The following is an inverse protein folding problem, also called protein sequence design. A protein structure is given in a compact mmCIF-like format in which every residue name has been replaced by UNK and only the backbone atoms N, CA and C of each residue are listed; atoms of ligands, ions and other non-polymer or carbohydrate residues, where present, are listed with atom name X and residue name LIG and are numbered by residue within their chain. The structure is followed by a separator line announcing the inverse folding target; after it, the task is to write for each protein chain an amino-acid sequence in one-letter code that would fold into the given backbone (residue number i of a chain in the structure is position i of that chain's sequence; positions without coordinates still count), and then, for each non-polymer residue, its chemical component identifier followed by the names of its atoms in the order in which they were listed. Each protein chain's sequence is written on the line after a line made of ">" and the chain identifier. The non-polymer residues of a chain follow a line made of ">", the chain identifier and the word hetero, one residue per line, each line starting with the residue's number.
data_IF_611511198842
#
_entry.id   IF_611511198842
#
_cell.length_a   1.000
_cell.length_b   1.000
_cell.length_c   1.000
_cell.angle_alpha   90.00
_cell.angle_beta   90.00
_cell.angle_gamma   90.00
#
_symmetry.space_group_name_H-M   'P 1'
#
loop_
_entity.id
_entity.type
_entity.pdbx_description
1 polymer ?
#
# COMPACT_ATOMS: atom_id res chain seq x y z
N UNK A 1 28.37 -22.49 13.03
CA UNK A 1 27.30 -22.12 11.82
C UNK A 1 26.68 -23.78 12.47
N UNK A 2 25.46 -24.25 13.09
CA UNK A 2 24.65 -24.74 12.92
C UNK A 2 24.19 -25.60 11.98
N UNK A 3 24.84 -27.07 11.66
CA UNK A 3 23.93 -27.80 10.99
C UNK A 3 22.69 -27.16 10.92
N UNK A 4 21.27 -27.19 9.50
CA UNK A 4 20.09 -27.74 9.79
C UNK A 4 19.64 -28.94 10.68
N UNK A 5 18.54 -29.54 11.16
CA UNK A 5 18.44 -30.60 11.79
C UNK A 5 17.88 -31.42 10.27
N UNK A 6 18.57 -32.95 10.42
CA UNK A 6 18.32 -33.42 9.04
C UNK A 6 17.07 -33.87 8.83
N UNK A 7 15.72 -33.07 9.91
CA UNK A 7 14.59 -33.42 9.42
C UNK A 7 13.92 -32.11 8.75
N UNK A 8 14.47 -30.70 9.48
CA UNK A 8 14.66 -29.78 8.51
C UNK A 8 14.81 -29.98 6.55
N UNK A 9 15.63 -30.22 6.32
CA UNK A 9 15.90 -30.81 5.50
C UNK A 9 15.27 -31.69 4.28
N UNK A 10 14.51 -32.44 5.12
CA UNK A 10 14.15 -33.66 4.24
C UNK A 10 12.58 -32.94 4.29
N UNK A 11 11.77 -32.18 5.11
CA UNK A 11 10.79 -31.61 5.02
C UNK A 11 10.64 -30.17 3.93
N UNK A 12 11.89 -30.02 3.31
CA UNK A 12 12.40 -29.19 1.88
C UNK A 12 12.29 -30.18 1.16
N UNK A 13 12.74 -31.30 1.01
CA UNK A 13 12.78 -31.65 -0.18
C UNK A 13 11.84 -32.87 -0.26
N UNK A 14 10.59 -32.89 0.56
CA UNK A 14 9.44 -33.57 0.27
C UNK A 14 8.53 -32.29 -0.36
N UNK A 15 8.76 -31.26 0.30
CA UNK A 15 8.02 -30.27 -0.13
C UNK A 15 8.36 -29.73 -1.51
N UNK A 16 9.55 -29.79 -1.68
CA UNK A 16 10.16 -29.58 -3.49
C UNK A 16 9.99 -30.62 -4.18
N UNK A 17 9.79 -32.08 -4.09
CA UNK A 17 9.48 -33.23 -4.67
C UNK A 17 7.85 -33.34 -4.75
N UNK A 18 7.25 -32.16 -4.03
CA UNK A 18 5.06 -32.21 -4.79
C UNK A 18 4.95 -32.47 -5.87
N UNK A 19 4.46 -32.92 -6.86
CA UNK A 19 3.60 -32.51 -8.03
C UNK A 19 2.92 -31.19 -7.48
N UNK A 20 3.16 -30.34 -8.74
CA UNK A 20 2.61 -28.80 -8.87
C UNK A 20 1.20 -28.88 -8.57
N UNK A 21 0.50 -28.51 -7.67
CA UNK A 21 -0.78 -28.47 -7.36
C UNK A 21 -1.34 -27.92 -8.69
N UNK A 22 -2.43 -28.39 -9.88
CA UNK A 22 -2.74 -27.41 -10.71
C UNK A 22 -3.33 -26.37 -9.98
N UNK A 23 -3.26 -25.38 -10.61
CA UNK A 23 -3.52 -23.86 -10.38
C UNK A 23 -5.08 -24.06 -10.67
N UNK A 24 -6.36 -23.75 -9.29
CA UNK A 24 -7.53 -23.73 -9.56
C UNK A 24 -7.69 -22.63 -11.05
N UNK A 25 -9.14 -23.02 -11.87
CA UNK A 25 -9.59 -22.03 -12.76
C UNK A 25 -9.65 -20.88 -12.52
N UNK A 26 -10.24 -20.71 -11.23
CA UNK A 26 -10.02 -19.62 -10.54
C UNK A 26 -9.15 -18.62 -10.26
N UNK A 27 -8.10 -19.12 -10.37
CA UNK A 27 -6.68 -18.70 -9.71
C UNK A 27 -6.11 -18.24 -11.06
N UNK A 28 -5.89 -18.93 -12.81
CA UNK A 28 -5.89 -18.55 -13.52
C UNK A 28 -6.26 -17.60 -14.14
N UNK A 29 -8.04 -17.67 -14.36
CA UNK A 29 -8.59 -16.50 -14.79
C UNK A 29 -8.18 -14.94 -13.34
N UNK A 30 -8.18 -15.51 -12.23
CA UNK A 30 -7.73 -14.01 -11.36
C UNK A 30 -6.75 -13.48 -12.44
N UNK A 31 -5.03 -14.44 -12.36
CA UNK A 31 -3.92 -13.83 -12.97
C UNK A 31 -4.18 -13.09 -14.10
N UNK A 32 -4.86 -13.94 -15.00
CA UNK A 32 -4.96 -13.64 -16.53
C UNK A 32 -5.81 -11.88 -16.24
N UNK A 33 -7.01 -11.99 -15.72
CA UNK A 33 -8.01 -10.51 -15.18
C UNK A 33 -6.70 -9.43 -14.84
N UNK A 34 -5.66 -10.30 -14.02
CA UNK A 34 -4.82 -8.69 -13.41
C UNK A 34 -3.80 -8.45 -14.18
N UNK A 35 -3.30 -8.76 -15.64
CA UNK A 35 -2.64 -8.70 -16.45
C UNK A 35 -3.41 -7.52 -17.57
N UNK A 36 -4.93 -7.08 -17.59
CA UNK A 36 -5.70 -6.17 -18.09
C UNK A 36 -5.65 -5.41 -17.68
N UNK A 37 -5.47 -4.89 -16.55
CA UNK A 37 -5.58 -4.20 -15.79
C UNK A 37 -5.15 -2.22 -16.33
N UNK A 38 -6.04 -1.64 -16.82
CA UNK A 38 -5.39 -0.08 -17.66
C UNK A 38 -4.68 0.66 -17.05
N UNK A 39 -4.38 1.79 -17.42
CA UNK A 39 -3.71 3.09 -16.35
C UNK A 39 -2.58 2.52 -15.66
N UNK A 40 -1.52 3.73 -15.75
CA UNK A 40 -0.39 3.63 -15.07
C UNK A 40 -0.18 2.72 -14.17
N UNK A 41 -1.27 2.56 -12.95
CA UNK A 41 -2.04 2.31 -11.54
C UNK A 41 -2.72 1.02 -11.39
N UNK A 42 -2.27 0.46 -12.78
CA UNK A 42 -3.78 -0.86 -12.94
C UNK A 42 -3.19 -2.59 -12.11
N UNK A 43 -1.87 -2.60 -12.03
CA UNK A 43 -0.99 -3.35 -11.33
C UNK A 43 -1.27 -3.62 -9.96
N UNK A 44 -1.88 -2.30 -9.70
CA UNK A 44 -2.43 -2.25 -7.51
C UNK A 44 -3.86 -2.17 -7.81
N UNK A 45 -4.55 -2.61 -8.49
CA UNK A 45 -6.01 -2.60 -8.53
C UNK A 45 -6.71 -3.62 -7.18
N UNK A 46 -5.96 -4.82 -7.55
CA UNK A 46 -6.36 -6.27 -6.33
C UNK A 46 -5.94 -5.80 -4.82
N UNK A 47 -4.64 -5.25 -4.67
CA UNK A 47 -4.44 -4.76 -3.70
C UNK A 47 -4.95 -3.30 -2.67
N UNK A 48 -5.13 -2.35 -3.83
CA UNK A 48 -6.10 -1.61 -3.45
C UNK A 48 -6.97 -1.62 -2.88
N UNK A 49 -8.02 -2.37 -3.53
CA UNK A 49 -9.08 -3.37 -3.33
C UNK A 49 -9.30 -3.76 -2.35
N UNK A 50 -8.24 -4.65 -2.01
CA UNK A 50 -8.26 -5.75 -0.74
C UNK A 50 -7.99 -4.33 0.69
N UNK A 51 -7.31 -3.27 0.46
CA UNK A 51 -6.64 -2.61 1.44
C UNK A 51 -8.06 -2.12 1.92
N UNK A 52 -8.96 -1.19 0.61
CA UNK A 52 -9.80 -0.35 1.17
C UNK A 52 -11.61 -1.01 1.06
N UNK A 53 -10.94 -2.58 1.02
CA UNK A 53 -12.65 -3.43 1.00
C UNK A 53 -13.37 -2.84 0.07
N UNK A 54 -12.85 -2.59 -1.28
CA UNK A 54 -13.44 -1.86 -2.34
C UNK A 54 -13.98 -3.21 -3.48
N UNK A 55 -15.39 -3.11 -3.84
CA UNK A 55 -15.31 -3.92 -5.59
C UNK A 55 -14.17 -3.42 -6.41
N UNK A 56 -13.58 -4.25 -7.39
CA UNK A 56 -12.55 -3.90 -7.91
C UNK A 56 -13.11 -2.89 -9.60
N UNK A 57 -13.94 -3.11 -10.20
CA UNK A 57 -14.99 -1.69 -10.90
C UNK A 57 -14.34 -0.34 -10.36
N UNK A 58 -14.75 -0.18 -8.91
CA UNK A 58 -14.54 1.01 -8.31
C UNK A 58 -13.31 1.24 -7.90
N UNK A 59 -12.63 0.72 -7.32
CA UNK A 59 -10.65 0.46 -7.39
C UNK A 59 -10.21 1.34 -8.61
N UNK A 60 -10.89 0.58 -9.89
CA UNK A 60 -10.08 0.74 -11.00
C UNK A 60 -10.95 2.13 -11.25
N UNK A 61 -11.82 2.75 -10.92
CA UNK A 61 -12.27 4.13 -11.29
C UNK A 61 -11.09 4.67 -10.25
N UNK A 62 -11.29 4.43 -9.08
CA UNK A 62 -10.63 5.31 -8.04
C UNK A 62 -9.09 5.24 -8.78
N UNK A 63 -8.21 4.24 -8.99
CA UNK A 63 -7.10 4.31 -9.43
C UNK A 63 -6.65 5.38 -11.06
N UNK A 64 -8.13 5.20 -12.11
CA UNK A 64 -7.92 6.18 -13.50
C UNK A 64 -7.85 7.70 -12.59
N UNK A 65 -8.53 8.10 -11.29
CA UNK A 65 -8.98 9.23 -11.00
C UNK A 65 -7.70 9.65 -10.59
N UNK A 66 -6.72 8.76 -9.58
CA UNK A 66 -5.62 9.69 -9.07
C UNK A 66 -4.65 10.19 -10.40
N UNK A 67 -5.10 9.43 -11.96
CA UNK A 67 -3.94 9.96 -12.85
C UNK A 67 -4.38 11.39 -13.23
N UNK A 68 -5.75 11.41 -12.80
CA UNK A 68 -5.76 13.40 -12.69
C UNK A 68 -5.18 13.79 -12.26
N UNK A 69 -4.37 15.30 -11.87
CA UNK A 69 -3.66 16.55 -11.47
C UNK A 69 -4.76 17.00 -10.98
N UNK A 70 -6.35 17.05 -11.23
CA UNK A 70 -7.12 18.35 -10.90
C UNK A 70 -8.06 17.55 -9.95
N UNK A 71 -8.40 15.53 -10.10
CA UNK A 71 -8.84 14.82 -8.78
C UNK A 71 -8.11 15.21 -7.56
N UNK A 72 -6.92 15.69 -7.05
CA UNK A 72 -6.03 15.84 -6.09
C UNK A 72 -6.61 17.57 -5.49
N UNK A 73 -6.89 17.27 -3.97
CA UNK A 73 -6.86 18.30 -2.93
C UNK A 73 -5.70 18.71 -2.72
N UNK A 74 -5.84 20.34 -2.23
CA UNK A 74 -4.58 20.60 -0.63
C UNK A 74 -4.77 19.40 0.24
N UNK A 75 -3.44 19.12 0.95
CA UNK A 75 -3.95 18.55 2.38
C UNK A 75 -2.57 19.47 3.48
N UNK A 76 -2.70 18.74 4.06
CA UNK A 76 -2.15 19.54 5.54
C UNK A 76 -0.83 20.58 5.56
N UNK A 77 -0.21 20.36 4.65
CA UNK A 77 1.34 21.40 4.31
C UNK A 77 1.21 21.26 2.52
N UNK A 78 2.19 22.48 2.54
CA UNK A 78 2.08 22.59 0.64
C UNK A 78 3.31 21.48 0.04
N UNK A 79 2.62 21.49 -0.79
CA UNK A 79 3.68 20.24 -1.68
C UNK A 79 3.00 18.78 -1.82
N UNK A 80 1.84 18.82 -0.21
CA UNK A 80 0.93 17.31 0.22
C UNK A 80 -0.59 17.35 -0.40
N UNK A 81 -0.83 16.72 -1.27
CA UNK A 81 -2.46 16.37 -1.69
C UNK A 81 -3.38 14.71 -1.17
N UNK A 82 -3.98 15.19 -1.14
CA UNK A 82 -5.14 14.05 -0.83
C UNK A 82 -6.44 13.75 -1.53
N UNK A 83 -6.84 12.13 -1.89
CA UNK A 83 -8.22 12.06 -2.06
C UNK A 83 -8.77 11.18 -1.17
N UNK A 84 -10.29 11.21 -0.64
CA UNK A 84 -10.70 10.95 0.36
C UNK A 84 -11.48 9.70 0.16
N UNK A 85 -11.16 8.44 0.20
CA UNK A 85 -12.10 7.58 0.24
C UNK A 85 -13.23 6.65 0.98
N UNK A 86 -13.96 6.28 0.74
CA UNK A 86 -15.18 5.61 1.52
C UNK A 86 -14.73 4.45 1.33
N UNK A 87 -14.27 3.68 2.87
CA UNK A 87 -13.74 2.10 2.48
C UNK A 87 -15.44 1.71 2.55
N UNK A 88 -15.30 -0.23 2.29
CA UNK A 88 -16.03 -0.59 2.47
C UNK A 88 -16.43 -1.28 3.81
N UNK A 89 -17.61 -2.18 3.58
CA UNK A 89 -18.15 -2.93 4.94
C UNK A 89 -16.84 -3.47 5.85
N UNK A 90 -15.87 -4.29 5.30
CA UNK A 90 -15.15 -4.54 6.60
C UNK A 90 -14.03 -3.45 7.25
N UNK A 91 -14.03 -2.36 6.07
CA UNK A 91 -13.12 -1.29 7.13
C UNK A 91 -14.15 -0.16 6.95
N UNK A 92 -15.36 -0.06 7.72
CA UNK A 92 -16.22 0.29 8.57
C UNK A 92 -15.67 1.28 9.74
N UNK A 93 -15.68 2.35 9.77
CA UNK A 93 -15.10 3.40 10.73
C UNK A 93 -12.87 4.04 10.98
N UNK A 94 -13.05 3.13 9.67
CA UNK A 94 -11.78 3.20 9.34
C UNK A 94 -11.62 4.47 8.17
N UNK A 95 -10.40 5.63 8.27
CA UNK A 95 -9.87 6.74 7.10
C UNK A 95 -9.51 5.92 6.11
N UNK A 96 -9.53 5.75 4.92
CA UNK A 96 -8.95 5.48 3.60
C UNK A 96 -8.82 6.55 2.77
N UNK A 97 -7.96 7.09 2.39
CA UNK A 97 -7.19 7.89 1.58
C UNK A 97 -6.30 7.35 0.44
N UNK A 98 -6.27 8.57 -0.37
CA UNK A 98 -5.14 8.47 -1.60
C UNK A 98 -4.25 9.60 -1.12
N UNK A 99 -3.06 9.68 -1.02
CA UNK A 99 -1.79 10.70 -0.44
C UNK A 99 -0.89 10.77 -0.95
N UNK A 100 -0.81 11.68 -1.25
CA UNK A 100 0.53 12.09 -2.42
C UNK A 100 1.36 13.26 -2.08
N UNK A 101 3.04 12.91 -2.04
CA UNK A 101 3.48 13.70 -1.14
C UNK A 101 4.29 14.02 -2.10
N UNK A 102 4.91 16.02 -2.37
CA UNK A 102 5.72 16.12 -3.57
C UNK A 102 7.36 15.51 -3.26
N UNK A 103 8.22 15.67 -4.15
CA UNK A 103 9.69 15.14 -4.15
C UNK A 103 10.55 16.12 -2.55
N UNK A 104 10.97 15.61 -1.82
CA UNK A 104 11.67 16.78 -0.89
C UNK A 104 10.27 17.51 0.25
N UNK A 105 9.23 17.07 -0.16
CA UNK A 105 8.14 17.46 0.84
C UNK A 105 7.87 16.63 2.39
N UNK A 106 8.26 17.06 3.32
CA UNK A 106 7.96 16.52 4.52
C UNK A 106 6.73 16.40 5.12
N UNK A 107 6.08 15.35 4.97
CA UNK A 107 4.85 15.13 5.79
C UNK A 107 5.16 15.04 7.68
N UNK A 108 4.07 16.19 7.78
CA UNK A 108 4.74 16.37 9.57
C UNK A 108 4.67 14.94 10.29
N UNK A 109 5.49 15.17 11.56
CA UNK A 109 5.57 14.06 12.50
C UNK A 109 3.44 13.90 12.95
N UNK A 110 3.10 12.85 13.32
CA UNK A 110 2.20 12.68 13.83
C UNK A 110 1.87 11.02 14.38
N UNK A 111 1.50 10.95 15.61
CA UNK A 111 0.99 9.91 15.98
C UNK A 111 -0.43 8.95 15.91
N UNK A 112 -0.13 7.56 15.48
CA UNK A 112 -1.29 6.92 15.38
C UNK A 112 -1.84 6.26 16.56
N UNK A 113 -3.03 6.83 16.90
CA UNK A 113 -4.15 6.29 17.65
C UNK A 113 -5.11 5.20 16.96
N UNK A 114 -4.29 3.83 16.62
CA UNK A 114 -4.52 2.63 16.15
C UNK A 114 -3.54 2.22 14.98
N UNK A 115 -4.20 1.36 14.06
CA UNK A 115 -3.33 1.26 13.12
C UNK A 115 -3.31 1.64 11.64
N UNK A 116 -2.13 2.00 11.33
CA UNK A 116 -1.87 2.57 9.83
C UNK A 116 -1.82 1.51 8.83
N UNK A 117 -2.01 1.82 7.43
CA UNK A 117 -1.69 0.67 6.03
C UNK A 117 -1.39 1.20 5.71
N UNK A 118 0.11 1.28 4.41
CA UNK A 118 0.36 1.83 3.50
C UNK A 118 0.62 1.39 1.82
N UNK A 119 -0.23 1.11 1.04
CA UNK A 119 0.28 0.82 -0.21
C UNK A 119 0.88 1.45 -1.31
N UNK A 120 2.51 1.93 -1.35
CA UNK A 120 2.85 3.18 -2.39
C UNK A 120 2.69 2.34 -3.46
N UNK A 121 2.02 3.18 -4.23
CA UNK A 121 1.15 2.73 -6.04
C UNK A 121 2.62 3.79 -6.58
N UNK A 122 3.11 4.66 -6.07
CA UNK A 122 4.15 5.80 -7.33
C UNK A 122 5.19 6.30 -6.27
N UNK A 123 6.35 6.42 -7.14
CA UNK A 123 7.36 7.00 -6.46
C UNK A 123 7.96 6.38 -5.13
N UNK A 124 8.32 7.22 -4.09
CA UNK A 124 8.99 6.82 -2.56
C UNK A 124 8.72 7.55 -1.54
N UNK A 125 9.05 6.90 -0.33
CA UNK A 125 9.56 8.15 0.49
C UNK A 125 10.53 7.41 1.35
N UNK A 126 10.69 8.01 2.36
CA UNK A 126 12.09 7.50 3.64
C UNK A 126 11.22 8.38 5.06
N UNK A 127 11.48 7.61 6.04
CA UNK A 127 10.95 7.93 7.87
C UNK A 127 11.84 8.85 8.14
N UNK A 128 11.51 10.12 8.66
CA UNK A 128 12.37 11.19 8.97
C UNK A 128 13.48 10.19 10.28
N UNK A 129 14.91 10.05 10.11
CA UNK A 129 15.97 9.39 10.85
C UNK A 129 15.96 7.79 10.90
N UNK A 130 15.13 7.23 9.46
CA UNK A 130 14.92 5.93 8.98
C UNK A 130 15.96 5.76 7.70
N UNK A 131 17.49 4.98 7.98
CA UNK A 131 17.86 4.50 6.66
C UNK A 131 17.06 4.09 5.62
N UNK A 132 15.84 3.56 5.66
CA UNK A 132 15.02 2.36 5.09
C UNK A 132 13.71 3.24 4.14
N UNK A 133 14.63 3.38 2.98
CA UNK A 133 13.22 3.88 1.99
C UNK A 133 12.07 2.82 2.02
N UNK A 134 11.26 3.30 1.50
CA UNK A 134 9.67 2.22 1.11
C UNK A 134 9.43 3.05 -0.25
N UNK A 135 9.57 2.48 -1.05
CA UNK A 135 9.29 2.09 -2.59
C UNK A 135 8.04 1.51 -3.18
N UNK A 136 7.85 1.91 -4.58
CA UNK A 136 6.34 1.41 -4.93
C UNK A 136 6.64 -0.39 -5.31
N UNK A 137 5.41 -0.46 -5.01
CA UNK A 137 5.05 -2.18 -4.49
C UNK A 137 4.83 -2.39 -3.37
N UNK A 138 5.81 -1.53 -2.26
CA UNK A 138 6.00 -1.77 -0.78
C UNK A 138 4.74 -1.39 -0.22
N UNK A 139 4.04 -2.33 1.01
CA UNK A 139 3.28 -2.20 1.69
C UNK A 139 4.13 -1.96 3.43
N UNK A 140 3.75 -1.33 4.14
CA UNK A 140 3.99 -0.80 5.10
C UNK A 140 2.77 -0.72 6.22
N UNK A 141 3.16 -1.26 7.51
CA UNK A 141 2.01 -0.75 8.84
C UNK A 141 2.93 0.04 9.93
N UNK A 142 1.57 1.06 10.41
CA UNK A 142 2.52 1.04 11.80
C UNK A 142 1.32 1.01 12.77
N UNK A 143 1.88 0.26 13.75
CA UNK A 143 1.15 -0.08 15.29
C UNK A 143 0.95 1.02 16.36
N UNK A 144 -0.41 1.09 16.78
CA UNK A 144 -1.26 2.15 17.87
C UNK A 144 0.24 2.73 18.77
N UNK A 145 0.20 3.98 19.08
CA UNK A 145 1.33 4.86 19.56
C UNK A 145 2.80 4.88 18.95
N UNK A 146 2.48 4.73 17.59
CA UNK A 146 3.78 4.74 17.09
C UNK A 146 3.81 5.82 16.24
N UNK A 147 5.09 7.06 16.13
CA UNK A 147 5.16 8.36 15.87
C UNK A 147 6.05 7.99 14.21
N UNK A 148 5.82 8.78 13.48
CA UNK A 148 6.43 9.16 12.29
C UNK A 148 6.58 10.56 11.66
N UNK A 149 7.34 11.03 10.66
CA UNK A 149 7.05 11.99 9.53
C UNK A 149 7.68 11.24 8.64
N UNK A 150 7.01 11.78 7.06
CA UNK A 150 7.77 11.06 5.87
C UNK A 150 8.26 12.46 5.24
N UNK A 151 9.47 11.53 4.68
CA UNK A 151 9.79 12.49 3.64
C UNK A 151 9.38 11.97 1.71
N UNK A 152 8.91 13.01 0.94
CA UNK A 152 8.86 11.91 -0.66
C UNK A 152 10.20 11.86 -1.00
N UNK A 153 10.81 11.01 -1.75
CA UNK A 153 11.84 10.84 -2.51
C UNK A 153 12.05 11.53 -3.70
N UNK A 154 13.29 11.63 -3.91
CA UNK A 154 13.95 12.77 -5.59
C UNK A 154 13.25 11.99 -6.46
N UNK A 155 12.60 12.70 -7.13
CA UNK A 155 12.11 12.11 -8.57
C UNK A 155 10.51 12.49 -8.94
N UNK A 156 9.95 11.40 -8.67
CA UNK A 156 8.52 10.97 -8.17
C UNK A 156 7.93 11.29 -7.56
N UNK A 157 6.73 11.95 -7.22
CA UNK A 157 5.64 11.70 -6.05
C UNK A 157 5.80 10.83 -5.60
N UNK A 158 5.60 10.70 -3.93
CA UNK A 158 5.04 9.28 -3.16
C UNK A 158 3.53 9.29 -3.50
N UNK A 159 3.08 8.59 -3.85
CA UNK A 159 1.95 8.27 -4.48
C UNK A 159 1.26 6.85 -3.40
N UNK A 160 0.88 7.16 -1.95
CA UNK A 160 0.30 6.14 -1.42
C UNK A 160 -1.18 5.80 -1.09
N UNK A 161 -1.98 4.26 -1.27
CA UNK A 161 -3.23 4.00 -0.71
C UNK A 161 -2.88 3.98 1.25
N UNK A 162 -3.74 4.77 1.62
CA UNK A 162 -3.23 4.92 2.84
C UNK A 162 -4.62 4.31 4.17
N UNK A 163 -4.87 3.47 4.93
CA UNK A 163 -5.86 2.79 5.25
C UNK A 163 -5.79 3.21 7.03
N UNK A 164 -6.60 3.65 7.71
CA UNK A 164 -6.20 3.94 9.49
C UNK A 164 -7.25 3.50 10.26
N UNK A 165 -7.19 2.62 10.79
CA UNK A 165 -7.89 1.78 12.26
C UNK A 165 -7.49 2.68 12.99
N UNK A 166 -8.94 3.94 13.08
CA UNK A 166 -8.78 4.61 14.40
C UNK A 166 -8.56 6.41 13.99
N UNK A 167 -7.15 6.89 14.33
CA UNK A 167 -7.07 8.19 13.74
C UNK A 167 -5.58 8.29 14.36
N UNK A 168 -4.80 9.45 13.14
CA UNK A 168 -3.36 10.08 13.63
C UNK A 168 -3.89 11.39 14.56
N UNK A 169 -2.74 11.97 15.50
CA UNK A 169 -2.72 13.20 16.36
C UNK A 169 -1.88 13.77 15.45
N UNK A 170 -2.10 15.00 15.11
CA UNK A 170 -1.34 16.27 14.71
C UNK A 170 -0.62 16.87 15.82
N UNK A 171 1.10 17.29 16.62
CA UNK A 171 1.42 18.14 17.08
C UNK A 171 1.27 19.19 17.04
#
# INVERSE_FOLDING_TARGET
>A
MSEPPLAALRALVSAAASEPAEATVSLRDRLLASRTRKGRYGLFVDRVARLFDLPVPETEALLARIESDEAWGPFLVPGTAIIPVVAGPRRAGAIATMVRVAPGVTFPEHTHRGVETMVVVDGGFVEAGSPVETWRGEEITRDDGTSHALVGLPGVPCVAAVLITGHADFA
#
